data_IF_738993068478
#
_entry.id   IF_738993068478
#
_cell.length_a   1.000
_cell.length_b   1.000
_cell.length_c   1.000
_cell.angle_alpha   90.00
_cell.angle_beta   90.00
_cell.angle_gamma   90.00
#
_symmetry.space_group_name_H-M   'P 1'
#
loop_
_entity.id
_entity.type
_entity.pdbx_description
1 polymer ?
#
# COMPACT_ATOMS: atom_id res chain seq x y z
N UNK A 1 -9.12 13.14 13.62
CA UNK A 1 -9.10 12.05 13.38
C UNK A 1 -10.10 10.70 14.60
N UNK A 2 -11.11 9.98 14.32
CA UNK A 2 -11.28 9.24 15.79
C UNK A 2 -10.37 8.33 15.78
N UNK A 3 -10.01 7.35 16.55
CA UNK A 3 -9.60 6.36 17.11
C UNK A 3 -10.02 4.97 16.29
N UNK A 4 -8.64 4.73 15.68
CA UNK A 4 -9.12 3.12 15.23
C UNK A 4 -9.46 2.02 16.09
N UNK A 5 -10.19 1.25 15.57
CA UNK A 5 -9.88 0.24 16.73
C UNK A 5 -8.58 -0.76 16.96
N UNK A 6 -8.38 -1.44 17.34
CA UNK A 6 -6.95 -2.63 17.43
C UNK A 6 -7.00 -3.27 16.69
N UNK A 7 -5.40 -3.23 16.23
CA UNK A 7 -5.13 -4.12 15.57
C UNK A 7 -5.58 -5.73 15.76
N UNK A 8 -5.66 -6.06 17.00
CA UNK A 8 -6.22 -7.36 17.60
C UNK A 8 -7.47 -6.52 17.64
N UNK A 9 -8.84 -6.82 17.79
CA UNK A 9 -9.77 -6.97 18.42
C UNK A 9 -10.41 -8.07 18.91
N UNK A 10 -10.52 -8.21 20.30
CA UNK A 10 -10.78 -9.82 20.26
C UNK A 10 -12.22 -10.39 20.44
N UNK A 11 -12.95 -9.04 20.27
CA UNK A 11 -14.54 -9.65 20.12
C UNK A 11 -14.63 -9.41 18.59
N UNK A 12 -14.19 -9.22 17.97
CA UNK A 12 -14.19 -9.64 16.31
C UNK A 12 -13.46 -10.76 16.17
N UNK A 13 -12.20 -11.07 16.80
CA UNK A 13 -11.88 -12.64 16.67
C UNK A 13 -12.41 -13.59 16.79
N UNK A 14 -13.51 -13.47 18.09
CA UNK A 14 -14.04 -14.28 18.66
C UNK A 14 -15.12 -15.35 18.10
N UNK A 15 -15.80 -13.51 17.25
CA UNK A 15 -17.16 -13.72 16.83
C UNK A 15 -16.60 -14.25 14.98
N UNK A 16 -15.59 -14.34 14.88
CA UNK A 16 -15.10 -15.42 13.42
C UNK A 16 -15.17 -16.84 13.64
N UNK A 17 -15.19 -17.33 14.94
CA UNK A 17 -15.30 -19.27 15.18
C UNK A 17 -15.96 -18.96 16.18
N UNK A 18 -17.63 -19.45 16.38
CA UNK A 18 -17.90 -20.28 17.84
C UNK A 18 -17.03 -21.04 18.62
N UNK A 19 -16.00 -21.71 18.03
CA UNK A 19 -15.31 -22.56 19.00
C UNK A 19 -14.33 -21.42 19.83
N UNK A 20 -14.31 -20.29 19.85
CA UNK A 20 -13.60 -19.34 20.48
C UNK A 20 -14.23 -18.16 21.47
N UNK A 21 -15.69 -18.42 21.18
CA UNK A 21 -16.52 -17.70 21.87
C UNK A 21 -16.52 -17.61 23.74
N UNK A 22 -15.68 -18.83 24.12
CA UNK A 22 -15.27 -18.70 25.65
C UNK A 22 -14.08 -17.96 25.89
N UNK A 23 -13.09 -18.11 24.75
CA UNK A 23 -11.79 -17.58 25.61
C UNK A 23 -12.23 -15.93 25.93
N UNK A 24 -11.36 -15.59 26.92
CA UNK A 24 -10.98 -14.25 28.08
C UNK A 24 -10.29 -13.51 26.42
N UNK A 25 -10.06 -12.47 26.57
CA UNK A 25 -9.20 -11.60 25.63
C UNK A 25 -7.86 -11.54 25.47
N UNK A 26 -7.35 -12.11 26.33
CA UNK A 26 -6.26 -12.20 26.32
C UNK A 26 -5.79 -13.65 25.92
N UNK A 27 -6.58 -14.77 26.03
CA UNK A 27 -6.44 -15.86 25.49
C UNK A 27 -6.98 -15.69 24.13
N UNK A 28 -7.92 -15.06 23.79
CA UNK A 28 -8.33 -14.73 22.34
C UNK A 28 -7.50 -13.85 21.40
N UNK A 29 -6.11 -12.98 22.12
CA UNK A 29 -5.06 -12.42 21.67
C UNK A 29 -4.01 -13.30 21.20
N UNK A 30 -3.73 -14.15 22.53
CA UNK A 30 -2.68 -15.27 22.64
C UNK A 30 -2.88 -16.17 21.27
N UNK A 31 -3.94 -16.42 20.75
CA UNK A 31 -4.06 -17.76 19.88
C UNK A 31 -4.54 -17.29 18.80
N UNK A 32 -4.82 -15.66 18.61
CA UNK A 32 -5.29 -15.32 17.05
C UNK A 32 -3.28 -15.12 16.79
N UNK A 33 -2.42 -14.98 17.43
CA UNK A 33 -0.72 -14.76 17.32
C UNK A 33 -0.71 -16.33 16.80
N UNK A 34 -0.84 -16.97 17.30
CA UNK A 34 -0.40 -18.06 17.67
C UNK A 34 -0.96 -19.00 15.88
N UNK A 35 -2.17 -18.57 15.77
CA UNK A 35 -2.64 -19.26 14.75
C UNK A 35 -3.71 -18.71 13.77
N UNK A 36 -4.51 -18.04 14.53
CA UNK A 36 -5.15 -17.02 13.90
C UNK A 36 -4.95 -15.84 12.62
N UNK A 37 -3.72 -15.72 12.55
CA UNK A 37 -2.65 -14.64 11.59
C UNK A 37 -2.53 -15.19 10.25
N UNK A 38 -1.51 -16.45 10.74
CA UNK A 38 -1.22 -17.07 9.11
C UNK A 38 -2.43 -17.62 9.10
N UNK A 39 -3.22 -17.93 9.06
CA UNK A 39 -4.40 -18.51 8.30
C UNK A 39 -5.35 -17.31 7.73
N UNK A 40 -5.15 -16.16 8.23
CA UNK A 40 -5.92 -14.90 7.37
C UNK A 40 -7.63 -14.61 8.45
N UNK A 41 -7.06 -15.00 9.38
CA UNK A 41 -8.42 -14.77 9.98
C UNK A 41 -9.08 -13.45 10.67
N UNK A 42 -9.87 -12.80 10.39
CA UNK A 42 -10.15 -10.87 10.64
C UNK A 42 -10.08 -11.30 11.96
N UNK A 43 -8.91 -10.63 12.40
CA UNK A 43 -9.00 -10.05 14.01
C UNK A 43 -9.40 -8.53 14.22
N UNK A 44 -9.33 -7.84 13.08
CA UNK A 44 -10.00 -6.75 13.25
C UNK A 44 -10.90 -5.93 11.75
N UNK A 45 -11.95 -5.31 12.51
CA UNK A 45 -12.86 -4.66 11.34
C UNK A 45 -11.92 -4.26 10.20
N UNK A 46 -10.97 -3.07 10.45
CA UNK A 46 -10.26 -2.42 9.49
C UNK A 46 -9.21 -3.15 8.65
N UNK A 47 -9.29 -4.57 8.76
CA UNK A 47 -8.18 -5.26 8.10
C UNK A 47 -8.67 -5.94 6.30
N UNK A 48 -10.16 -5.03 6.19
CA UNK A 48 -10.98 -5.11 5.00
C UNK A 48 -10.98 -3.45 5.10
N UNK A 49 -10.57 -3.62 3.37
CA UNK A 49 -10.59 -2.13 2.49
C UNK A 49 -11.78 -1.49 2.64
N UNK A 50 -12.68 -2.45 2.54
CA UNK A 50 -14.49 -1.93 2.49
C UNK A 50 -14.60 -1.42 3.82
N UNK A 51 -14.31 -1.85 5.20
CA UNK A 51 -14.49 -1.48 6.31
C UNK A 51 -13.04 0.06 6.66
N UNK A 52 -12.15 -0.01 6.05
CA UNK A 52 -11.23 1.34 6.20
C UNK A 52 -11.99 2.41 5.58
N UNK A 53 -12.51 1.99 4.16
CA UNK A 53 -12.92 3.27 3.20
C UNK A 53 -14.08 3.82 4.12
N UNK A 54 -14.94 3.08 4.85
CA UNK A 54 -16.35 3.43 5.83
C UNK A 54 -15.70 3.95 6.74
N UNK A 55 -14.43 4.00 7.29
CA UNK A 55 -14.00 4.35 8.63
C UNK A 55 -13.43 5.97 8.55
N UNK A 56 -13.28 6.58 6.93
CA UNK A 56 -13.00 7.58 6.61
C UNK A 56 -14.07 8.23 6.61
N UNK A 57 -14.43 9.36 7.44
CA UNK A 57 -15.57 9.93 7.31
C UNK A 57 -15.60 10.92 6.00
N UNK A 58 -16.88 11.56 5.44
CA UNK A 58 -17.23 11.90 4.08
C UNK A 58 -17.57 13.30 4.46
N UNK A 59 -17.24 14.15 5.42
CA UNK A 59 -16.74 15.34 5.88
C UNK A 59 -15.43 16.27 5.53
N UNK A 60 -14.83 14.80 5.83
CA UNK A 60 -13.49 15.45 5.93
C UNK A 60 -12.93 15.70 4.30
N UNK A 61 -11.82 16.39 4.45
CA UNK A 61 -11.06 17.43 3.38
C UNK A 61 -10.00 15.89 3.39
N UNK A 62 -10.25 15.04 1.89
CA UNK A 62 -9.67 14.24 1.65
C UNK A 62 -8.64 14.01 0.56
N UNK A 63 -7.32 13.85 0.36
CA UNK A 63 -6.72 13.57 -1.12
C UNK A 63 -6.80 12.08 -1.34
N UNK A 64 -7.43 11.68 -2.41
CA UNK A 64 -6.57 10.46 -2.73
C UNK A 64 -5.91 10.37 -3.98
N UNK A 65 -4.31 9.38 -3.60
CA UNK A 65 -3.11 9.29 -4.33
C UNK A 65 -3.20 8.15 -5.55
N UNK A 66 -2.97 8.22 -6.63
CA UNK A 66 -2.93 7.14 -7.87
C UNK A 66 -4.75 6.97 -7.76
N UNK A 67 -5.48 7.52 -8.42
CA UNK A 67 -6.97 7.07 -8.31
C UNK A 67 -7.21 5.79 -9.45
N UNK A 68 -5.76 6.48 -10.44
CA UNK A 68 -5.89 5.76 -12.21
C UNK A 68 -7.68 5.98 -12.48
N UNK A 69 -8.06 4.72 -12.50
CA UNK A 69 -9.48 4.58 -13.43
C UNK A 69 -10.48 3.83 -12.22
N UNK A 70 -9.92 4.03 -10.99
CA UNK A 70 -11.10 3.39 -9.64
C UNK A 70 -11.06 4.33 -8.48
N UNK A 71 -11.24 5.23 -8.23
CA UNK A 71 -10.70 6.27 -7.52
C UNK A 71 -12.04 5.49 -6.27
N UNK A 72 -11.62 5.28 -4.91
CA UNK A 72 -12.07 4.55 -3.89
C UNK A 72 -12.87 5.56 -3.17
N UNK A 73 -12.60 7.01 -3.25
CA UNK A 73 -13.30 7.80 -2.66
C UNK A 73 -13.92 9.02 -3.75
N UNK A 74 -15.50 9.43 -3.86
CA UNK A 74 -15.89 10.72 -4.63
C UNK A 74 -16.72 11.25 -3.39
N UNK A 75 -16.77 12.74 -3.68
CA UNK A 75 -17.56 13.79 -3.39
C UNK A 75 -16.85 15.39 -3.13
N UNK A 76 -17.62 16.20 -2.85
CA UNK A 76 -17.20 17.64 -2.98
C UNK A 76 -16.00 18.10 -2.03
N UNK A 77 -15.58 17.21 -0.99
CA UNK A 77 -14.24 16.94 -0.02
C UNK A 77 -13.32 16.43 -0.61
N UNK A 78 -13.46 15.82 -1.33
CA UNK A 78 -12.19 14.99 -2.25
C UNK A 78 -10.98 15.50 -3.53
N UNK A 79 -10.25 15.23 -3.48
CA UNK A 79 -9.57 15.38 -4.43
C UNK A 79 -8.06 14.40 -4.82
N UNK A 80 -7.95 14.83 -5.91
CA UNK A 80 -6.86 13.67 -6.34
C UNK A 80 -5.53 14.25 -6.75
N UNK A 81 -4.50 13.34 -7.02
CA UNK A 81 -3.09 13.21 -6.71
C UNK A 81 -2.90 12.41 -7.87
N UNK A 82 -2.40 12.34 -9.13
CA UNK A 82 -1.93 11.54 -10.05
C UNK A 82 -0.67 11.71 -10.90
N UNK A 83 0.10 11.12 -11.47
CA UNK A 83 1.26 11.92 -12.21
C UNK A 83 0.43 11.74 -13.58
N UNK A 84 -0.22 11.64 -14.17
CA UNK A 84 -0.96 12.34 -15.46
C UNK A 84 -2.35 12.57 -15.23
N UNK A 85 -2.41 14.01 -15.71
CA UNK A 85 -3.77 14.03 -15.85
C UNK A 85 -5.16 13.29 -16.33
N UNK A 86 -6.15 13.69 -16.15
CA UNK A 86 -7.31 13.02 -16.10
C UNK A 86 -7.41 12.24 -18.01
N UNK A 87 -6.84 13.21 -19.11
CA UNK A 87 -7.48 13.04 -20.36
C UNK A 87 -6.00 11.59 -20.81
N UNK A 88 -4.87 12.11 -20.25
CA UNK A 88 -3.91 10.76 -19.75
C UNK A 88 -4.28 9.86 -19.85
N UNK A 89 -4.60 9.63 -18.44
CA UNK A 89 -5.11 8.52 -17.58
C UNK A 89 -6.18 7.73 -18.41
N UNK A 90 -7.39 8.74 -19.03
CA UNK A 90 -7.90 7.74 -20.11
C UNK A 90 -7.56 7.19 -21.10
N UNK A 91 -6.85 7.98 -21.86
CA UNK A 91 -5.55 7.10 -22.80
C UNK A 91 -5.31 5.84 -22.53
N UNK A 92 -4.05 6.10 -21.17
CA UNK A 92 -3.91 4.64 -20.12
C UNK A 92 -4.34 3.61 -19.93
N UNK A 93 -5.71 4.08 -19.29
CA UNK A 93 -6.53 3.19 -19.04
C UNK A 93 -7.06 2.57 -20.68
N UNK A 94 -7.10 2.80 -21.86
CA UNK A 94 -7.20 2.11 -22.71
C UNK A 94 -6.74 0.84 -23.41
N UNK A 95 -4.97 1.80 -23.00
CA UNK A 95 -4.22 1.06 -23.50
C UNK A 95 -3.73 -0.72 -22.71
N UNK A 96 -3.82 -0.07 -21.19
CA UNK A 96 -3.70 -1.26 -20.46
C UNK A 96 -4.97 -2.03 -19.83
N UNK A 97 -6.18 -2.08 -20.81
CA UNK A 97 -7.80 -2.52 -20.31
C UNK A 97 -8.19 -2.32 -19.17
N UNK A 98 -7.98 -1.21 -19.13
CA UNK A 98 -8.49 -0.57 -17.65
C UNK A 98 -9.77 0.49 -18.36
N UNK A 99 -10.67 0.63 -17.60
CA UNK A 99 -12.33 1.57 -17.84
C UNK A 99 -11.68 2.75 -17.67
N UNK A 100 -11.43 3.64 -18.99
CA UNK A 100 -11.09 4.58 -19.13
C UNK A 100 -12.37 5.78 -18.53
N UNK A 101 -14.28 5.06 -18.34
CA UNK A 101 -14.73 5.55 -17.94
C UNK A 101 -15.00 5.44 -16.17
N UNK A 102 -14.05 5.36 -15.60
CA UNK A 102 -13.63 5.28 -14.02
C UNK A 102 -12.86 6.00 -13.84
N UNK A 103 -12.23 7.03 -14.80
CA UNK A 103 -10.77 8.32 -14.31
C UNK A 103 -11.88 9.23 -13.84
N UNK A 104 -11.54 9.60 -13.04
CA UNK A 104 -11.91 11.10 -12.45
C UNK A 104 -12.17 12.30 -13.62
N UNK A 105 -13.23 13.05 -13.58
CA UNK A 105 -13.17 13.83 -14.50
C UNK A 105 -12.00 14.61 -14.45
N UNK A 106 -11.64 15.03 -12.89
CA UNK A 106 -10.73 16.37 -12.58
C UNK A 106 -9.55 15.54 -11.67
N UNK A 107 -8.32 15.73 -12.30
CA UNK A 107 -7.25 15.59 -11.34
C UNK A 107 -6.65 16.78 -10.80
N UNK A 108 -6.90 16.98 -9.33
CA UNK A 108 -6.35 18.30 -9.11
C UNK A 108 -5.08 18.90 -8.68
N UNK A 109 -4.43 17.75 -8.92
CA UNK A 109 -2.70 18.09 -8.45
C UNK A 109 -2.30 16.98 -9.59
N UNK A 110 -1.50 17.41 -10.45
CA UNK A 110 -0.44 16.49 -11.49
C UNK A 110 1.04 16.60 -11.42
N UNK A 111 1.28 15.48 -11.06
CA UNK A 111 2.75 15.11 -10.73
C UNK A 111 3.02 14.39 -8.62
N UNK A 112 4.30 15.33 -8.52
CA UNK A 112 4.49 14.17 -7.41
C UNK A 112 3.82 15.34 -6.33
N UNK A 113 3.85 15.28 -4.89
CA UNK A 113 3.52 15.63 -3.43
C UNK A 113 3.88 16.44 -3.61
N UNK A 114 5.03 17.31 -4.22
CA UNK A 114 5.57 18.92 -4.00
C UNK A 114 4.56 19.26 -4.48
N UNK A 115 3.96 19.48 -5.67
CA UNK A 115 2.92 20.80 -6.23
C UNK A 115 1.51 20.37 -5.52
N UNK A 116 1.35 19.99 -4.41
CA UNK A 116 0.49 20.36 -3.44
C UNK A 116 0.82 20.64 -2.27
N UNK A 117 -0.22 22.17 -2.26
CA UNK A 117 -0.21 23.44 -1.69
C UNK A 117 -0.84 23.37 -0.46
N UNK A 118 -1.93 22.72 0.10
CA UNK A 118 -2.32 22.54 0.82
C UNK A 118 -2.56 21.84 2.03
N UNK A 119 -3.26 21.91 2.99
CA UNK A 119 -3.20 20.45 3.89
C UNK A 119 -4.72 20.19 3.91
N UNK A 120 -5.14 18.52 4.58
CA UNK A 120 -6.03 17.55 4.25
C UNK A 120 -6.17 16.83 5.91
N UNK A 121 -7.56 16.62 6.16
CA UNK A 121 -7.76 15.82 7.13
C UNK A 121 -7.00 14.15 6.69
N UNK A 122 -7.50 14.24 5.71
CA UNK A 122 -6.93 12.71 4.97
C UNK A 122 -6.25 12.65 3.96
N UNK A 123 -5.36 11.32 3.59
CA UNK A 123 -4.90 11.14 2.74
C UNK A 123 -4.93 9.37 2.74
N UNK A 124 -4.94 9.40 1.46
CA UNK A 124 -5.68 7.63 1.35
C UNK A 124 -4.71 7.42 -0.34
N UNK A 125 -4.39 6.31 -0.28
CA UNK A 125 -3.61 5.58 -1.70
C UNK A 125 -3.97 4.13 -1.31
N UNK A 126 -4.51 3.90 -2.09
CA UNK A 126 -4.39 2.02 -2.46
C UNK A 126 -3.54 1.67 -3.72
N UNK A 127 -2.39 0.67 -3.70
CA UNK A 127 -1.50 0.44 -4.78
C UNK A 127 -0.85 0.94 -5.15
N UNK A 128 -0.17 2.30 -4.18
CA UNK A 128 0.87 3.19 -4.70
C UNK A 128 2.06 3.24 -3.98
N UNK A 129 1.75 3.42 -2.84
CA UNK A 129 3.04 3.81 -2.13
C UNK A 129 4.49 2.53 -2.23
N UNK A 130 4.23 1.31 -2.98
CA UNK A 130 5.00 0.47 -2.87
C UNK A 130 5.78 1.08 -4.39
N UNK A 131 5.22 1.60 -5.29
CA UNK A 131 5.54 2.17 -6.15
C UNK A 131 6.68 3.82 -6.20
N UNK A 132 6.93 3.90 -5.03
CA UNK A 132 7.36 5.32 -4.23
C UNK A 132 8.96 5.33 -4.16
N UNK A 133 9.62 5.45 -5.41
CA UNK A 133 10.92 5.27 -5.58
C UNK A 133 11.87 5.48 -4.10
N UNK A 134 11.96 6.67 -3.54
CA UNK A 134 11.99 6.76 -1.92
C UNK A 134 10.88 7.00 -1.31
N UNK A 135 10.89 5.94 -0.81
CA UNK A 135 9.88 5.63 0.82
C UNK A 135 9.77 7.14 1.88
N UNK A 136 11.20 7.09 2.19
CA UNK A 136 11.52 8.06 3.36
C UNK A 136 10.49 9.51 2.92
N UNK A 137 11.31 10.21 1.77
CA UNK A 137 10.20 11.48 1.02
C UNK A 137 9.20 11.33 0.87
N UNK A 138 8.47 10.44 0.29
CA UNK A 138 7.39 10.08 0.09
C UNK A 138 6.30 10.40 1.99
N UNK A 139 6.95 9.53 2.48
CA UNK A 139 6.07 9.98 4.03
C UNK A 139 6.00 11.32 4.24
N UNK A 140 7.28 11.93 4.18
CA UNK A 140 7.59 12.83 4.82
C UNK A 140 7.04 14.28 3.57
N UNK A 141 6.44 13.91 2.67
CA UNK A 141 5.34 14.66 2.05
C UNK A 141 4.15 14.79 2.50
N UNK A 142 3.43 13.17 2.66
CA UNK A 142 2.63 12.92 3.13
C UNK A 142 2.26 13.69 4.52
N UNK A 143 3.50 14.01 5.20
CA UNK A 143 3.14 14.05 6.76
C UNK A 143 3.30 15.99 6.32
N UNK A 144 3.86 16.12 5.47
CA UNK A 144 3.32 18.39 5.52
C UNK A 144 1.97 18.24 4.97
N UNK A 145 1.26 17.51 4.19
CA UNK A 145 0.24 18.03 3.78
C UNK A 145 -1.14 17.43 4.55
N UNK A 146 -0.52 17.11 5.47
CA UNK A 146 -1.80 15.99 6.71
C UNK A 146 -2.03 17.74 7.94
N UNK A 147 -3.05 17.63 7.95
CA UNK A 147 -3.66 18.57 9.19
C UNK A 147 -3.09 18.27 10.25
N UNK A 148 -2.53 18.43 11.49
CA UNK A 148 -2.48 17.98 13.24
C UNK A 148 -3.34 16.97 13.57
N UNK A 149 -3.49 16.07 13.65
CA UNK A 149 -4.53 15.12 14.02
C UNK A 149 -4.92 14.01 13.00
N UNK A 150 -4.41 14.67 11.43
CA UNK A 150 -4.85 13.81 10.57
C UNK A 150 -4.20 12.26 10.34
N UNK A 151 -4.96 11.80 9.10
CA UNK A 151 -4.89 10.31 8.99
C UNK A 151 -4.36 10.26 7.71
N UNK A 152 -3.04 9.24 7.23
CA UNK A 152 -2.92 8.67 6.31
C UNK A 152 -3.60 7.29 5.89
N UNK A 153 -4.20 6.44 5.01
CA UNK A 153 -5.18 5.80 5.20
C UNK A 153 -4.13 5.05 3.84
N UNK A 154 -3.66 3.56 3.88
CA UNK A 154 -3.46 3.15 3.29
C UNK A 154 -3.66 1.38 3.22
N UNK A 155 -3.96 1.06 1.64
CA UNK A 155 -4.34 -0.43 1.53
C UNK A 155 -2.72 -0.93 0.35
N UNK A 156 -2.63 -1.87 1.61
CA UNK A 156 -0.51 -1.74 0.58
C UNK A 156 -0.93 -3.52 0.42
N UNK A 157 -0.48 -3.90 -1.04
CA UNK A 157 -0.31 -5.29 -1.52
C UNK A 157 1.04 -5.93 -0.45
N UNK A 158 0.11 -7.23 0.06
CA UNK A 158 0.88 -8.13 0.73
C UNK A 158 1.93 -8.98 0.30
N UNK A 159 3.31 -8.95 -0.33
CA UNK A 159 4.02 -9.48 -1.53
C UNK A 159 3.61 -11.11 -1.14
N UNK A 160 3.10 -11.60 -0.16
CA UNK A 160 3.15 -13.03 0.32
C UNK A 160 1.82 -13.54 -0.99
N UNK A 161 0.85 -12.46 -1.06
CA UNK A 161 -0.05 -12.74 -1.66
C UNK A 161 -0.58 -12.77 -3.16
N UNK A 162 0.31 -12.07 -3.86
CA UNK A 162 0.71 -11.34 -4.86
C UNK A 162 1.47 -11.62 -5.65
N UNK A 163 1.55 -10.92 -7.11
CA UNK A 163 2.80 -11.50 -8.17
C UNK A 163 3.96 -11.51 -7.64
N UNK A 164 4.06 -9.98 -6.26
CA UNK A 164 5.52 -10.63 -5.92
C UNK A 164 6.05 -11.35 -5.00
N UNK A 165 4.98 -12.74 -5.01
CA UNK A 165 5.64 -13.76 -4.00
C UNK A 165 7.23 -14.20 -3.32
N UNK A 166 7.90 -14.24 -4.67
CA UNK A 166 9.06 -14.50 -4.78
C UNK A 166 10.40 -13.36 -4.94
N UNK A 167 9.78 -12.48 -4.93
CA UNK A 167 10.95 -10.92 -4.44
C UNK A 167 10.85 -11.05 -2.76
N UNK A 168 12.11 -10.74 -2.50
CA UNK A 168 12.54 -10.43 -1.45
C UNK A 168 11.89 -9.39 -0.46
N UNK A 169 11.41 -9.67 0.83
CA UNK A 169 10.99 -8.49 1.60
C UNK A 169 11.84 -7.35 1.65
N UNK A 170 11.42 -5.90 1.28
CA UNK A 170 11.73 -4.90 1.58
C UNK A 170 12.70 -4.51 3.45
N UNK A 171 13.71 -4.20 3.79
CA UNK A 171 14.31 -3.92 4.68
C UNK A 171 14.37 -2.39 4.95
N UNK A 172 14.48 -1.85 6.28
CA UNK A 172 14.99 -0.79 6.60
C UNK A 172 16.30 -0.66 5.57
N UNK A 173 17.15 -0.86 5.44
CA UNK A 173 18.52 -1.16 4.66
C UNK A 173 17.86 -0.54 3.26
N UNK A 174 17.09 -1.44 2.74
CA UNK A 174 16.76 -0.93 1.35
C UNK A 174 16.03 0.39 1.34
N UNK A 175 15.41 0.53 1.67
CA UNK A 175 15.00 2.32 2.47
C UNK A 175 15.60 3.25 3.09
N UNK A 176 16.66 3.24 3.17
CA UNK A 176 17.76 3.80 3.61
C UNK A 176 18.71 4.47 2.21
N UNK A 177 19.22 3.24 1.94
CA UNK A 177 19.74 3.66 0.74
C UNK A 177 19.25 4.45 0.18
N UNK A 178 17.67 4.03 -0.36
CA UNK A 178 16.69 4.72 -1.26
C UNK A 178 16.92 6.45 -1.10
N UNK A 179 17.24 6.67 0.14
CA UNK A 179 16.79 7.69 0.67
C UNK A 179 18.40 8.64 0.58
N UNK A 180 19.14 7.97 1.32
CA UNK A 180 20.46 8.38 1.07
C UNK A 180 20.66 8.63 -0.39
N UNK A 181 20.47 7.91 -1.58
CA UNK A 181 20.71 7.91 -2.74
C UNK A 181 19.83 9.30 -3.27
N UNK A 182 18.49 10.02 -2.88
CA UNK A 182 17.69 10.94 -2.98
C UNK A 182 17.04 10.33 -4.55
N UNK A 183 16.49 8.90 -4.66
CA UNK A 183 15.99 8.32 -5.68
C UNK A 183 15.22 8.83 -6.06
N UNK A 184 14.51 9.18 -7.37
CA UNK A 184 13.68 9.58 -8.25
C UNK A 184 13.13 8.96 -9.43
N UNK A 185 13.72 7.96 -9.46
CA UNK A 185 12.89 7.03 -10.26
C UNK A 185 13.53 5.78 -9.72
N UNK A 186 12.78 4.49 -10.86
CA UNK A 186 13.10 3.40 -9.96
C UNK A 186 14.61 3.00 -10.37
N UNK A 187 15.27 1.65 -10.05
CA UNK A 187 16.67 1.49 -9.96
C UNK A 187 16.52 -0.10 -11.68
N UNK A 188 17.39 -0.08 -11.87
CA UNK A 188 17.95 -1.55 -12.86
C UNK A 188 17.17 -2.64 -11.66
N UNK A 189 17.09 -2.62 -10.73
CA UNK A 189 17.17 -4.02 -9.77
C UNK A 189 15.58 -3.53 -9.50
N UNK A 190 14.75 -2.85 -9.48
CA UNK A 190 13.35 -2.40 -9.26
C UNK A 190 12.82 -3.18 -10.17
N UNK A 191 13.37 -2.73 -11.79
CA UNK A 191 12.86 -3.21 -13.08
C UNK A 191 12.86 -4.45 -13.61
N UNK A 192 13.94 -5.32 -12.65
CA UNK A 192 14.25 -6.60 -13.41
C UNK A 192 13.32 -7.31 -12.22
N UNK A 193 13.30 -7.22 -11.11
CA UNK A 193 12.25 -7.84 -9.90
C UNK A 193 11.14 -8.14 -10.26
N UNK A 194 10.13 -6.88 -10.48
CA UNK A 194 8.82 -6.28 -10.99
C UNK A 194 9.21 -7.42 -12.08
N UNK A 195 9.65 -7.19 -13.47
CA UNK A 195 9.60 -7.58 -14.93
C UNK A 195 10.04 -9.25 -14.95
N UNK A 196 10.80 -9.88 -14.05
CA UNK A 196 11.58 -10.99 -14.18
C UNK A 196 11.44 -12.34 -13.27
N UNK A 197 10.68 -11.56 -11.96
CA UNK A 197 10.11 -12.68 -10.69
C UNK A 197 8.96 -12.57 -10.62
N UNK A 198 8.12 -11.75 -10.84
CA UNK A 198 6.92 -12.12 -10.46
C UNK A 198 5.85 -13.35 -11.20
N UNK A 199 5.03 -13.36 -10.59
CA UNK A 199 4.09 -14.46 -11.27
C UNK A 199 3.03 -14.12 -11.34
N UNK A 200 1.81 -14.82 -11.40
CA UNK A 200 0.36 -14.53 -10.99
C UNK A 200 -0.36 -13.71 -10.00
N UNK A 201 -1.30 -13.12 -10.32
CA UNK A 201 -1.82 -11.99 -9.17
C UNK A 201 -3.03 -12.58 -8.50
N UNK A 202 -3.31 -13.75 -8.80
CA UNK A 202 -4.57 -14.87 -8.15
C UNK A 202 -3.80 -15.23 -6.65
N UNK A 203 -4.82 -14.32 -5.74
CA UNK A 203 -4.78 -14.18 -4.22
C UNK A 203 -4.96 -15.43 -4.04
N UNK A 204 -6.45 -15.90 -4.10
CA UNK A 204 -6.99 -17.83 -4.09
C UNK A 204 -5.96 -18.84 -3.92
N UNK A 205 -5.65 -18.55 -5.01
CA UNK A 205 -4.33 -19.42 -5.73
C UNK A 205 -2.92 -19.21 -4.58
N UNK A 206 -2.65 -17.99 -3.94
CA UNK A 206 -1.42 -17.67 -3.11
C UNK A 206 -1.67 -18.63 -1.77
N UNK A 207 -2.98 -18.18 -1.21
CA UNK A 207 -3.79 -18.92 0.20
C UNK A 207 -3.46 -20.29 -0.18
N UNK A 208 -4.21 -20.89 -1.45
CA UNK A 208 -3.76 -22.28 -1.31
C UNK A 208 -2.97 -22.91 -1.63
N UNK A 209 -1.45 -22.04 -1.75
CA UNK A 209 -0.19 -22.60 -1.79
C UNK A 209 0.52 -22.82 -3.12
N UNK A 210 -0.35 -22.44 -4.13
CA UNK A 210 -0.20 -22.39 -5.82
C UNK A 210 0.67 -20.91 -5.81
N UNK A 211 2.14 -20.50 -5.88
CA UNK A 211 2.53 -19.64 -6.04
C UNK A 211 3.13 -19.41 -7.58
N UNK A 212 2.69 -20.12 -8.32
CA UNK A 212 3.53 -20.26 -10.28
C UNK A 212 4.84 -20.72 -9.68
N UNK A 213 5.20 -20.37 -11.10
CA UNK A 213 6.52 -20.97 -10.96
C UNK A 213 7.55 -19.46 -11.89
N UNK A 214 8.48 -18.73 -11.23
CA UNK A 214 9.00 -17.50 -11.40
C UNK A 214 10.23 -18.11 -12.62
N UNK A 215 10.66 -19.25 -12.56
CA UNK A 215 11.50 -19.31 -13.77
C UNK A 215 11.30 -19.72 -15.31
N UNK A 216 9.92 -19.62 -15.54
CA UNK A 216 9.22 -19.56 -16.68
C UNK A 216 9.57 -18.03 -17.42
N UNK A 217 10.37 -18.72 -18.52
CA UNK A 217 10.93 -17.38 -19.64
C UNK A 217 11.96 -16.41 -18.81
N UNK A 218 12.49 -17.15 -17.40
CA UNK A 218 12.99 -16.06 -16.88
C UNK A 218 14.50 -14.92 -17.86
N UNK A 219 14.93 -15.88 -18.19
CA UNK A 219 16.20 -15.21 -19.12
C UNK A 219 15.64 -13.91 -19.88
N UNK A 220 14.60 -14.12 -20.93
CA UNK A 220 14.03 -13.55 -21.88
C UNK A 220 13.26 -12.05 -21.04
N UNK A 221 12.52 -12.19 -20.01
CA UNK A 221 12.12 -11.49 -19.03
C UNK A 221 13.07 -10.89 -18.36
N UNK A 222 14.04 -11.26 -17.85
CA UNK A 222 15.32 -10.45 -17.67
C UNK A 222 15.64 -9.39 -18.55
N UNK A 223 15.79 -9.94 -19.85
CA UNK A 223 16.23 -9.05 -21.10
C UNK A 223 15.70 -8.05 -21.26
N UNK A 224 13.89 -8.05 -21.48
CA UNK A 224 13.59 -7.22 -21.85
C UNK A 224 13.20 -6.13 -20.64
N UNK A 225 13.82 -6.44 -19.32
CA UNK A 225 13.79 -5.62 -18.54
C UNK A 225 14.59 -4.47 -18.34
N UNK A 226 16.34 -5.31 -19.29
CA UNK A 226 17.14 -4.38 -18.98
C UNK A 226 17.00 -3.30 -20.37
N UNK A 227 16.17 -3.59 -21.64
CA UNK A 227 15.84 -2.84 -22.58
C UNK A 227 14.96 -2.07 -22.24
N UNK A 228 13.78 -2.23 -21.48
CA UNK A 228 13.01 -1.63 -20.97
C UNK A 228 13.89 -0.34 -20.02
N UNK A 229 14.70 -0.79 -18.93
CA UNK A 229 15.34 -0.11 -18.27
C UNK A 229 16.25 1.06 -19.11
N UNK A 230 16.68 0.66 -20.08
CA UNK A 230 17.84 1.30 -20.68
C UNK A 230 17.23 2.33 -21.07
N UNK A 231 15.78 2.09 -22.37
CA UNK A 231 15.21 2.85 -22.89
C UNK A 231 14.39 4.01 -22.43
N UNK A 232 14.21 3.69 -21.32
CA UNK A 232 13.56 4.82 -20.26
C UNK A 232 14.52 5.92 -20.08
N UNK A 233 16.00 5.71 -19.87
CA UNK A 233 17.42 6.40 -19.56
C UNK A 233 17.52 7.82 -18.84
N UNK A 234 17.23 6.88 -17.55
CA UNK A 234 17.03 7.80 -16.55
C UNK A 234 15.35 8.14 -16.07
N UNK A 235 14.44 8.11 -16.81
CA UNK A 235 13.07 8.47 -16.93
C UNK A 235 12.18 7.04 -15.78
N UNK A 236 11.12 7.66 -15.47
CA UNK A 236 10.61 6.87 -14.36
C UNK A 236 9.86 5.16 -15.32
N UNK A 237 10.03 4.16 -14.91
CA UNK A 237 9.42 3.41 -15.07
C UNK A 237 8.52 2.54 -14.13
N UNK A 238 7.07 1.96 -14.71
CA UNK A 238 5.80 1.74 -13.42
C UNK A 238 6.11 0.76 -13.20
N UNK A 239 7.05 0.04 -11.97
CA UNK A 239 7.29 -1.21 -11.24
C UNK A 239 7.11 -0.52 -9.50
N UNK A 240 7.29 -1.84 -8.64
CA UNK A 240 7.43 -1.89 -7.36
C UNK A 240 8.75 -1.59 -7.01
N UNK A 241 8.98 -0.53 -5.76
CA UNK A 241 10.02 -0.46 -5.10
C UNK A 241 10.26 -0.92 -3.95
N UNK A 242 9.27 -1.39 -4.00
CA UNK A 242 8.93 -2.15 -2.11
C UNK A 242 7.92 -3.31 -2.21
N UNK A 243 8.39 -4.33 -1.15
CA UNK A 243 7.43 -5.51 -1.54
C UNK A 243 7.18 -5.80 0.13
N UNK A 244 5.97 -5.46 0.65
CA UNK A 244 5.82 -5.62 2.33
C UNK A 244 5.41 -6.73 2.34
N UNK A 245 5.40 -6.77 3.85
CA UNK A 245 4.28 -7.79 4.78
C UNK A 245 3.59 -7.06 5.82
N UNK A 246 2.71 -6.80 6.45
CA UNK A 246 2.27 -6.05 7.63
C UNK A 246 3.62 -6.14 8.21
N UNK A 247 4.38 -7.26 8.89
CA UNK A 247 4.92 -6.91 9.92
C UNK A 247 6.54 -6.26 9.57
N UNK A 248 6.52 -6.15 8.42
CA UNK A 248 7.56 -5.52 7.73
C UNK A 248 7.45 -3.87 7.52
N UNK A 249 6.46 -3.63 7.52
CA UNK A 249 5.84 -2.12 7.19
C UNK A 249 5.78 -1.71 8.53
N UNK A 250 5.32 -2.17 9.30
CA UNK A 250 5.50 -1.79 11.10
C UNK A 250 6.58 -1.79 11.12
N UNK A 251 7.49 -2.38 10.83
CA UNK A 251 9.09 -2.47 11.54
C UNK A 251 9.98 -1.26 10.75
N UNK A 252 9.57 -1.02 9.68
CA UNK A 252 10.40 0.03 8.21
C UNK A 252 9.73 1.30 9.37
N UNK A 253 8.08 1.92 8.92
CA UNK A 253 7.79 2.75 9.73
C UNK A 253 8.28 2.95 11.51
N UNK A 254 8.20 2.52 11.73
CA UNK A 254 8.71 2.51 13.69
C UNK A 254 10.26 2.93 13.26
N UNK A 255 10.66 2.08 12.58
CA UNK A 255 12.09 2.34 12.71
C UNK A 255 12.73 4.04 11.86
N UNK A 256 12.19 4.39 11.32
CA UNK A 256 11.98 5.46 10.32
C UNK A 256 11.90 6.71 11.64
N UNK A 257 10.63 6.42 12.28
CA UNK A 257 10.35 7.39 13.14
C UNK A 257 11.30 7.71 14.75
N UNK A 258 11.73 6.33 14.67
CA UNK A 258 12.44 6.52 16.14
C UNK A 258 13.70 6.71 15.64
N UNK A 259 14.43 6.61 14.41
CA UNK A 259 15.35 7.56 13.87
C UNK A 259 15.31 9.18 13.63
N UNK A 260 13.79 9.97 13.87
CA UNK A 260 13.18 10.85 13.66
C UNK A 260 13.52 11.25 12.28
N UNK A 261 13.27 11.09 11.21
CA UNK A 261 13.22 10.66 9.81
C UNK A 261 11.96 10.97 9.70
N UNK A 262 11.03 10.89 10.01
CA UNK A 262 9.13 11.31 9.68
C UNK A 262 8.37 11.57 10.97
N UNK A 263 7.58 11.76 11.31
CA UNK A 263 6.91 12.20 12.35
C UNK A 263 5.55 11.16 12.51
N UNK A 264 5.32 10.63 11.28
CA UNK A 264 4.22 9.77 11.53
C UNK A 264 4.14 8.63 12.23
N UNK A 265 2.67 8.30 13.18
CA UNK A 265 2.79 7.08 14.09
C UNK A 265 1.76 6.23 13.12
N UNK A 266 2.22 4.95 13.58
CA UNK A 266 1.15 3.85 13.29
C UNK A 266 -0.08 4.00 13.95
N UNK A 267 -1.22 4.49 13.62
CA UNK A 267 -2.62 4.27 14.76
C UNK A 267 -2.93 2.83 14.02
N UNK A 268 -2.82 2.21 13.60
CA UNK A 268 -3.30 1.17 12.83
C UNK A 268 -2.52 0.20 11.61
N UNK A 269 -2.39 -1.58 12.17
CA UNK A 269 -1.81 -1.76 10.94
C UNK A 269 -2.21 -3.42 10.58
N UNK A 270 -3.40 -3.31 10.21
CA UNK A 270 -3.81 -5.06 10.18
C UNK A 270 -3.47 -6.12 9.49
N UNK A 271 -3.45 -6.86 9.44
CA UNK A 271 -3.06 -8.42 8.71
C UNK A 271 -4.06 -8.73 7.69
N UNK A 272 -3.02 -9.35 6.94
CA UNK A 272 -4.06 -9.71 5.40
C UNK A 272 -5.31 -10.68 5.99
N UNK A 273 -5.81 -10.31 5.17
CA UNK A 273 -7.13 -11.28 5.81
C UNK A 273 -7.34 -12.37 4.33
N UNK A 274 -7.63 -13.96 5.15
CA UNK A 274 -7.73 -14.92 3.99
C UNK A 274 -8.26 -14.51 2.83
N UNK A 275 -7.67 -15.05 1.76
CA UNK A 275 -8.33 -14.60 0.53
C UNK A 275 -8.13 -13.15 -0.20
N UNK A 276 -7.10 -11.77 0.20
CA UNK A 276 -6.92 -11.04 0.17
C UNK A 276 -5.47 -10.69 -0.19
N UNK A 277 -5.15 -10.20 -1.11
CA UNK A 277 -3.67 -10.04 -1.60
C UNK A 277 -3.06 -8.33 -0.88
N UNK A 278 -3.80 -7.91 0.12
CA UNK A 278 -3.45 -6.79 0.69
C UNK A 278 -3.72 -6.78 2.03
N UNK A 279 -3.17 -5.72 2.87
CA UNK A 279 -3.70 -4.97 4.03
C UNK A 279 -3.57 -3.80 4.43
N UNK A 280 -3.99 -3.66 5.08
CA UNK A 280 -4.70 -1.97 5.76
C UNK A 280 -3.69 -1.32 6.98
N UNK A 281 -3.24 -0.10 6.55
CA UNK A 281 -2.77 0.68 7.27
C UNK A 281 -2.92 2.04 7.72
N UNK A 282 -2.90 2.55 8.77
CA UNK A 282 -3.25 4.04 9.13
C UNK A 282 -2.10 4.75 10.09
N UNK A 283 -1.68 5.43 9.16
CA UNK A 283 -0.52 6.34 9.99
C UNK A 283 -1.11 7.82 10.00
N UNK A 284 -0.50 8.43 11.98
CA UNK A 284 -1.05 9.76 12.26
C UNK A 284 -0.54 11.15 12.05
N UNK A 285 -0.31 11.67 11.83
CA UNK A 285 0.03 13.17 12.23
C UNK A 285 -0.40 13.53 13.74
N UNK A 286 1.27 13.23 14.31
CA UNK A 286 0.76 13.80 16.02
C UNK A 286 -0.23 15.05 16.08
N UNK A 287 -0.65 16.03 16.89
CA UNK A 287 -1.38 17.19 17.17
C UNK A 287 -0.16 18.31 17.48
#
# INVERSE_FOLDING_TARGET
MRAPPPTIDPDTYRASDPALANLDDEAAIAHYRARGRDRGVVASPLALRENLLRFIDDDLSLLEIGPFCRPLKRGPNVEYLDVLDADQLRVRAGRTGGDAAGVPDLIHHVGDLDVVDRSYDAVLSSHAIEHQPDLVRHLQQVERILNPGGGYYLIIPDKRYCFDHFIAESTIADVMQAHLERRRAHTLKSVIEHRALTVHNDHRRHWAGDHGNPERNRVARVKAAIEEYEAASGGYVDVHAWYFTPPAFRSIVTTLRELGLIGLEIAGNYHTARDRNEFCAILKRPD
#
